data_IF_833544384462
#
_entry.id   IF_833544384462
#
_cell.length_a   1.000
_cell.length_b   1.000
_cell.length_c   1.000
_cell.angle_alpha   90.00
_cell.angle_beta   90.00
_cell.angle_gamma   90.00
#
_symmetry.space_group_name_H-M   'P 1'
#
loop_
_entity.id
_entity.type
_entity.pdbx_description
1 polymer ?
#
# COMPACT_ATOMS: atom_id res chain seq x y z
N UNK A 1 9.58 6.72 -46.79
CA UNK A 1 8.84 5.53 -46.40
C UNK A 1 9.05 5.21 -44.81
N UNK A 2 7.76 5.60 -44.16
CA UNK A 2 7.69 5.77 -42.86
C UNK A 2 7.85 4.03 -42.72
N UNK A 3 8.84 3.39 -41.40
CA UNK A 3 8.42 1.80 -41.16
C UNK A 3 8.00 1.71 -40.22
N UNK A 4 6.68 1.13 -39.70
CA UNK A 4 6.57 1.05 -38.47
C UNK A 4 6.75 -0.40 -37.78
N UNK A 5 7.84 -0.04 -36.91
CA UNK A 5 8.37 -0.56 -35.75
C UNK A 5 7.75 -1.34 -34.98
N UNK A 6 7.91 -2.59 -34.21
CA UNK A 6 7.19 -3.11 -32.58
C UNK A 6 8.13 -3.22 -31.68
N UNK A 7 8.04 -2.81 -30.39
CA UNK A 7 8.94 -3.61 -29.72
C UNK A 7 8.80 -4.91 -28.99
N UNK A 8 9.71 -5.72 -29.03
CA UNK A 8 9.32 -7.14 -28.63
C UNK A 8 8.77 -7.46 -27.10
N UNK A 9 7.43 -8.55 -27.01
CA UNK A 9 7.17 -8.72 -25.78
C UNK A 9 8.15 -8.79 -24.61
N UNK A 10 9.05 -9.16 -24.96
CA UNK A 10 10.53 -9.33 -23.80
C UNK A 10 10.84 -8.01 -23.69
N UNK A 11 11.30 -7.29 -24.51
CA UNK A 11 11.62 -5.77 -24.14
C UNK A 11 10.50 -5.22 -23.26
N UNK A 12 9.42 -5.30 -23.21
CA UNK A 12 8.38 -4.51 -23.06
C UNK A 12 8.25 -5.31 -21.66
N UNK A 13 8.06 -6.82 -21.24
CA UNK A 13 8.73 -7.22 -20.18
C UNK A 13 9.66 -6.79 -19.74
N UNK A 14 10.77 -6.61 -19.94
CA UNK A 14 11.83 -5.99 -19.07
C UNK A 14 11.88 -4.62 -18.77
N UNK A 15 11.29 -3.64 -19.50
CA UNK A 15 10.69 -2.40 -18.79
C UNK A 15 9.87 -2.19 -17.67
N UNK A 16 8.64 -2.87 -17.82
CA UNK A 16 7.79 -3.45 -16.45
C UNK A 16 8.23 -3.83 -15.49
N UNK A 17 9.03 -5.09 -15.26
CA UNK A 17 9.73 -5.48 -14.00
C UNK A 17 11.19 -4.77 -13.86
N UNK A 18 11.14 -3.80 -14.44
CA UNK A 18 12.35 -2.91 -13.77
C UNK A 18 11.77 -1.47 -13.38
N UNK A 19 10.54 -1.24 -13.48
CA UNK A 19 10.07 -0.21 -13.62
C UNK A 19 8.79 -0.13 -12.04
N UNK A 20 8.23 -1.60 -12.00
CA UNK A 20 7.33 -1.91 -11.01
C UNK A 20 7.24 -3.61 -10.20
N UNK A 21 7.80 -3.86 -10.63
CA UNK A 21 8.03 -5.37 -10.01
C UNK A 21 9.48 -5.10 -8.99
N UNK A 22 8.55 -5.52 -7.45
CA UNK A 22 9.28 -5.12 -6.42
C UNK A 22 9.36 -3.76 -5.81
N UNK A 23 8.49 -2.88 -6.55
CA UNK A 23 8.51 -1.86 -6.60
C UNK A 23 6.90 -1.36 -5.18
N UNK A 24 6.99 -0.65 -4.38
CA UNK A 24 5.94 -0.29 -3.47
C UNK A 24 5.00 0.90 -4.01
N UNK A 25 3.92 0.74 -4.27
CA UNK A 25 3.26 1.96 -4.93
C UNK A 25 1.52 2.29 -3.69
N UNK A 26 1.13 3.80 -3.83
CA UNK A 26 0.83 3.74 -2.70
C UNK A 26 -0.25 4.54 -3.30
N UNK A 27 -1.92 4.03 -3.01
CA UNK A 27 -3.19 4.70 -3.42
C UNK A 27 -3.42 5.72 -2.52
N UNK A 28 -3.97 6.57 -3.12
CA UNK A 28 -4.36 7.94 -2.51
C UNK A 28 -5.66 8.73 -2.80
N UNK A 29 -6.54 9.54 -1.96
CA UNK A 29 -7.63 9.84 -2.67
C UNK A 29 -7.10 11.44 -2.72
N UNK A 30 -7.85 12.01 -3.81
CA UNK A 30 -7.96 13.49 -4.00
C UNK A 30 -9.12 14.17 -4.26
N UNK A 31 -9.16 15.49 -3.54
CA UNK A 31 -9.92 16.59 -3.89
C UNK A 31 -9.86 17.35 -4.87
N UNK A 32 -9.67 17.48 -5.69
CA UNK A 32 -9.59 18.47 -6.83
C UNK A 32 -10.70 18.74 -7.89
N UNK A 33 -11.73 19.32 -7.06
CA UNK A 33 -12.88 19.62 -7.81
C UNK A 33 -12.76 20.57 -8.59
N UNK A 34 -13.32 20.48 -10.30
CA UNK A 34 -13.27 21.43 -11.20
C UNK A 34 -11.77 20.83 -11.41
N UNK A 35 -11.47 19.87 -11.28
CA UNK A 35 -9.68 20.12 -12.56
C UNK A 35 -9.74 19.27 -12.91
N UNK A 36 -9.75 18.94 -14.55
CA UNK A 36 -9.26 18.02 -14.83
C UNK A 36 -7.79 17.47 -15.36
N UNK A 37 -7.20 16.33 -14.71
CA UNK A 37 -6.43 15.79 -14.88
C UNK A 37 -5.81 15.63 -16.29
N UNK A 38 -4.86 16.59 -16.70
CA UNK A 38 -4.11 15.92 -18.21
C UNK A 38 -2.63 15.35 -17.78
N UNK A 39 -1.95 14.85 -18.22
CA UNK A 39 -0.65 14.39 -18.20
C UNK A 39 0.41 15.56 -19.17
N UNK A 40 1.16 15.87 -18.54
CA UNK A 40 2.33 16.81 -19.47
C UNK A 40 1.27 18.33 -19.42
N UNK A 41 0.40 18.69 -19.09
CA UNK A 41 -0.52 19.95 -18.59
C UNK A 41 -0.58 20.45 -17.58
N UNK A 42 -1.14 19.23 -16.34
CA UNK A 42 -1.37 19.55 -15.73
C UNK A 42 0.13 19.80 -14.53
N UNK A 43 0.49 20.11 -13.53
CA UNK A 43 1.31 20.17 -13.12
C UNK A 43 1.43 18.79 -11.67
N UNK A 44 2.03 17.66 -12.05
CA UNK A 44 1.95 17.09 -11.08
C UNK A 44 1.96 17.77 -9.16
N UNK A 45 2.90 18.47 -8.47
CA UNK A 45 3.10 18.85 -7.24
C UNK A 45 1.68 19.64 -7.32
N UNK A 46 0.92 20.12 -7.95
CA UNK A 46 0.02 21.20 -7.48
C UNK A 46 -1.51 20.36 -7.37
N UNK A 47 -1.42 19.13 -8.34
CA UNK A 47 -2.42 18.07 -8.16
C UNK A 47 -2.35 17.36 -7.07
N UNK A 48 -1.21 17.13 -6.86
CA UNK A 48 -0.98 16.13 -5.47
C UNK A 48 -1.49 16.95 -4.34
N UNK A 49 -0.79 18.19 -4.14
CA UNK A 49 -1.89 19.33 -2.70
C UNK A 49 -3.02 19.03 -2.54
N UNK A 50 -3.71 18.60 -3.64
CA UNK A 50 -5.57 18.22 -3.32
C UNK A 50 -5.75 16.68 -2.22
N UNK A 51 -4.80 16.37 -2.19
CA UNK A 51 -4.52 15.18 -1.99
C UNK A 51 -5.10 15.19 -0.17
N UNK A 52 -7.00 14.33 -0.01
CA UNK A 52 -7.00 14.49 1.20
C UNK A 52 -6.41 14.07 2.18
N UNK A 53 -6.75 14.61 3.19
CA UNK A 53 -5.81 14.88 4.81
C UNK A 53 -6.07 13.60 5.24
N UNK A 54 -5.24 12.51 5.25
CA UNK A 54 -5.40 11.53 6.28
C UNK A 54 -6.08 11.50 7.89
N UNK A 55 -7.96 11.66 8.11
CA UNK A 55 -8.73 11.75 8.94
C UNK A 55 -10.07 10.63 8.48
N UNK A 56 -11.06 10.63 10.11
CA UNK A 56 -11.59 9.83 9.42
C UNK A 56 -12.02 8.27 8.61
N UNK A 57 -10.67 7.55 9.12
CA UNK A 57 -10.08 6.26 8.86
C UNK A 57 -9.73 6.16 7.07
N UNK A 58 -9.97 7.48 6.51
CA UNK A 58 -9.03 7.58 5.25
C UNK A 58 -7.26 7.05 5.82
N UNK A 59 -6.93 6.37 5.10
CA UNK A 59 -5.19 6.13 4.99
C UNK A 59 -5.08 5.15 3.64
N UNK A 60 -3.79 5.95 3.22
CA UNK A 60 -3.25 6.02 1.79
C UNK A 60 -3.22 4.09 1.65
N UNK A 61 -3.18 3.34 1.28
CA UNK A 61 -3.09 1.96 0.70
C UNK A 61 -1.84 1.39 -0.20
N UNK A 62 -1.12 0.66 0.84
CA UNK A 62 -0.10 -0.09 0.13
C UNK A 62 -0.48 -0.84 -0.93
N UNK A 63 0.62 -0.87 -2.08
CA UNK A 63 0.45 -2.26 -3.11
C UNK A 63 1.75 -2.77 -3.49
N UNK A 64 2.30 -3.41 -3.91
CA UNK A 64 3.37 -4.30 -4.77
C UNK A 64 2.93 -4.86 -5.54
N UNK A 65 3.59 -4.98 -6.45
CA UNK A 65 3.76 -5.94 -7.78
C UNK A 65 5.12 -6.75 -7.70
N UNK A 66 4.63 -8.54 -7.74
CA UNK A 66 5.90 -8.96 -7.62
C UNK A 66 5.92 -9.41 -9.18
N UNK A 67 7.30 -10.37 -9.01
CA UNK A 67 7.63 -11.27 -10.44
C UNK A 67 6.22 -11.55 -11.17
N UNK A 68 5.63 -12.72 -10.12
CA UNK A 68 4.12 -13.50 -10.84
C UNK A 68 3.30 -12.40 -11.31
N UNK A 69 3.25 -11.08 -10.71
CA UNK A 69 2.26 -10.42 -11.19
C UNK A 69 2.22 -10.03 -12.59
N UNK A 70 3.38 -10.34 -13.15
CA UNK A 70 3.77 -10.02 -14.70
C UNK A 70 2.99 -11.35 -15.46
N UNK A 71 1.88 -10.59 -16.93
CA UNK A 71 1.56 -11.34 -17.83
C UNK A 71 1.62 -10.72 -19.16
N UNK A 72 1.95 -11.76 -20.04
CA UNK A 72 2.20 -11.59 -20.83
C UNK A 72 0.70 -11.94 -22.11
N UNK A 73 0.01 -10.77 -22.67
CA UNK A 73 -1.15 -11.11 -23.53
C UNK A 73 -0.95 -11.97 -24.64
N UNK A 74 -2.32 -12.78 -25.41
CA UNK A 74 -2.56 -12.99 -26.48
C UNK A 74 -2.18 -11.98 -27.37
N UNK A 75 -2.20 -10.47 -27.51
CA UNK A 75 -1.85 -9.36 -28.34
C UNK A 75 -0.74 -8.66 -28.11
N UNK A 76 0.34 -9.52 -27.69
CA UNK A 76 1.48 -8.80 -27.66
C UNK A 76 2.11 -7.82 -26.63
N UNK A 77 0.96 -7.46 -25.69
CA UNK A 77 0.71 -6.76 -24.91
C UNK A 77 1.51 -7.68 -23.46
N UNK A 78 2.08 -6.62 -22.58
CA UNK A 78 2.49 -7.10 -21.46
C UNK A 78 2.07 -6.18 -20.20
N UNK A 79 0.96 -6.77 -19.05
CA UNK A 79 0.19 -5.72 -18.16
C UNK A 79 0.96 -6.34 -16.90
N UNK A 80 -0.08 -6.09 -15.53
CA UNK A 80 0.57 -6.18 -14.01
C UNK A 80 -1.04 -6.75 -14.17
N UNK A 81 -1.02 -8.02 -12.92
CA UNK A 81 -2.08 -8.59 -12.67
C UNK A 81 -3.26 -6.98 -11.59
N UNK A 82 -4.24 -7.05 -12.08
CA UNK A 82 -5.13 -6.38 -11.31
C UNK A 82 -4.94 -6.27 -9.95
N UNK A 83 -4.94 -4.76 -9.06
CA UNK A 83 -4.67 -4.69 -8.14
C UNK A 83 -6.06 -4.29 -7.32
N UNK A 84 -6.29 -4.31 -6.08
CA UNK A 84 -7.44 -3.06 -5.47
C UNK A 84 -6.94 -2.38 -4.30
N UNK A 85 -7.00 -1.21 -4.17
CA UNK A 85 -7.06 -0.23 -3.18
C UNK A 85 -8.54 -0.13 -2.38
N UNK A 86 -8.57 -0.65 -0.82
CA UNK A 86 -9.73 0.13 -0.43
C UNK A 86 -9.60 0.81 0.23
N UNK A 87 -10.67 2.08 0.60
CA UNK A 87 -10.27 3.27 1.75
C UNK A 87 -12.13 3.22 2.37
N UNK A 88 -11.67 3.49 3.50
CA UNK A 88 -12.79 2.47 4.44
C UNK A 88 -13.11 4.34 5.55
N UNK A 89 -14.47 4.23 5.88
CA UNK A 89 -14.72 5.67 6.97
C UNK A 89 -14.74 4.85 7.53
N UNK A 90 -14.03 5.71 8.83
CA UNK A 90 -14.17 4.90 10.33
C UNK A 90 -15.59 4.93 11.08
N UNK A 91 -16.28 5.39 10.31
CA UNK A 91 -17.80 5.38 10.80
C UNK A 91 -17.75 6.77 11.73
N UNK A 92 -17.34 7.65 11.79
CA UNK A 92 -17.52 8.91 12.53
C UNK A 92 -18.47 9.78 11.72
N UNK A 93 -18.92 11.15 12.52
CA UNK A 93 -19.84 12.14 11.77
C UNK A 93 -19.05 13.12 10.89
N UNK A 94 -17.71 12.93 10.31
CA UNK A 94 -17.20 14.22 9.41
C UNK A 94 -16.58 12.79 8.46
N UNK A 95 -17.32 13.09 7.09
CA UNK A 95 -17.36 12.87 5.91
C UNK A 95 -15.91 13.07 4.97
N UNK A 96 -15.30 12.20 4.22
CA UNK A 96 -14.05 12.20 3.19
C UNK A 96 -15.28 12.27 1.75
N UNK A 97 -14.64 13.30 0.94
CA UNK A 97 -14.50 13.85 0.04
C UNK A 97 -13.61 13.26 -0.78
N UNK A 98 -13.96 13.10 -2.12
CA UNK A 98 -12.56 13.30 -3.12
C UNK A 98 -13.46 13.38 -4.40
N UNK A 99 -12.72 13.76 -5.86
CA UNK A 99 -12.96 13.55 -7.09
C UNK A 99 -12.06 12.27 -7.82
N UNK A 100 -10.94 12.03 -7.30
CA UNK A 100 -9.95 11.22 -8.10
C UNK A 100 -9.41 10.19 -7.15
N UNK A 101 -8.88 9.24 -7.68
CA UNK A 101 -7.79 7.97 -6.67
C UNK A 101 -6.84 8.52 -7.77
N UNK A 102 -5.81 8.29 -7.23
CA UNK A 102 -4.10 8.23 -7.68
C UNK A 102 -3.45 6.95 -6.86
N UNK A 103 -2.51 6.46 -8.06
CA UNK A 103 -1.28 5.94 -7.71
C UNK A 103 -0.06 6.76 -7.57
N UNK A 104 0.41 6.78 -6.26
CA UNK A 104 2.00 7.26 -6.00
C UNK A 104 2.83 6.14 -5.94
N UNK A 105 4.42 6.89 -6.21
CA UNK A 105 5.66 5.99 -5.38
C UNK A 105 5.68 6.18 -4.08
N UNK A 106 5.74 4.80 -3.63
CA UNK A 106 5.95 5.02 -2.13
C UNK A 106 7.26 4.71 -1.71
N UNK A 107 6.88 5.43 0.09
CA UNK A 107 8.49 5.81 0.47
C UNK A 107 8.17 5.23 1.85
N UNK A 108 9.52 4.43 2.53
CA UNK A 108 9.10 4.07 3.22
C UNK A 108 8.81 2.79 3.82
N UNK A 109 8.22 1.89 2.63
CA UNK A 109 7.61 0.97 2.76
C UNK A 109 8.22 -0.61 3.83
N UNK A 110 7.69 -1.04 4.89
CA UNK A 110 8.23 -1.44 5.39
C UNK A 110 8.05 -3.23 4.94
N UNK A 111 9.29 -4.07 4.43
CA UNK A 111 9.34 -4.97 3.71
C UNK A 111 9.47 -6.57 4.39
N UNK A 112 10.16 -5.83 5.45
CA UNK A 112 10.49 -7.46 6.32
C UNK A 112 10.63 -6.50 8.27
N UNK A 113 10.38 -7.57 8.87
CA UNK A 113 10.79 -7.46 10.36
C UNK A 113 11.92 -7.89 10.62
N UNK A 114 12.60 -7.55 11.68
CA UNK A 114 13.46 -8.65 12.45
C UNK A 114 12.91 -9.31 13.44
N UNK A 115 13.85 -9.97 14.23
CA UNK A 115 13.40 -10.87 15.06
C UNK A 115 13.00 -10.27 16.30
N UNK A 116 11.92 -10.37 16.86
CA UNK A 116 11.36 -9.74 18.06
C UNK A 116 12.59 -9.79 19.11
N UNK A 117 12.69 -8.38 19.37
CA UNK A 117 13.65 -8.19 21.09
C UNK A 117 12.62 -8.47 21.88
N UNK A 118 11.57 -7.93 22.03
CA UNK A 118 10.88 -8.44 23.52
C UNK A 118 9.32 -9.57 23.00
N UNK A 119 9.20 -10.72 23.29
CA UNK A 119 8.42 -11.56 23.19
C UNK A 119 6.91 -11.50 24.47
N UNK A 120 5.68 -11.68 24.37
CA UNK A 120 4.97 -11.64 25.27
C UNK A 120 5.20 -13.44 25.94
N UNK A 121 4.90 -13.48 27.07
CA UNK A 121 5.37 -14.51 28.18
C UNK A 121 5.03 -15.77 27.89
N UNK A 122 3.30 -15.82 27.51
CA UNK A 122 3.01 -17.37 26.98
C UNK A 122 1.82 -16.66 26.49
N UNK A 123 1.80 -17.25 25.00
CA UNK A 123 0.51 -17.10 23.72
C UNK A 123 0.02 -17.99 23.55
N UNK A 124 -1.44 -18.13 23.37
CA UNK A 124 -2.67 -19.26 22.56
C UNK A 124 -2.21 -19.43 21.09
N UNK A 125 -1.93 -21.22 21.12
CA UNK A 125 -1.26 -21.29 19.25
C UNK A 125 -2.31 -20.93 18.62
N UNK A 126 -2.04 -20.48 17.64
CA UNK A 126 -3.11 -19.97 16.91
C UNK A 126 -2.54 -19.08 15.68
N UNK A 127 -3.23 -18.26 14.20
CA UNK A 127 -2.90 -17.39 13.27
C UNK A 127 -3.73 -16.15 13.64
N UNK A 128 -2.87 -15.12 14.06
CA UNK A 128 -3.69 -14.11 14.13
C UNK A 128 -3.08 -12.73 13.11
N UNK A 129 -4.10 -12.39 12.00
CA UNK A 129 -3.77 -11.56 11.41
C UNK A 129 -4.64 -9.96 11.25
N UNK A 130 -3.91 -8.83 10.74
CA UNK A 130 -3.71 -7.12 10.74
C UNK A 130 -3.72 -6.84 11.79
N UNK A 131 -2.90 -7.24 12.99
CA UNK A 131 -2.45 -6.83 14.17
C UNK A 131 -2.13 -5.47 13.79
N UNK A 132 -2.67 -4.62 14.24
CA UNK A 132 -2.24 -3.16 14.55
C UNK A 132 -0.69 -2.44 15.37
N UNK A 133 -0.32 -2.11 14.87
CA UNK A 133 0.85 -1.32 15.16
C UNK A 133 1.15 -0.38 15.87
N UNK A 134 1.96 -0.05 16.49
CA UNK A 134 2.78 1.34 17.19
C UNK A 134 4.10 1.61 16.93
N UNK A 135 4.59 2.64 16.40
CA UNK A 135 6.30 2.42 16.64
C UNK A 135 6.75 3.88 17.29
N UNK A 136 8.12 4.00 17.26
CA UNK A 136 8.71 5.13 18.33
C UNK A 136 9.46 5.71 16.78
N UNK A 137 8.70 6.14 15.59
CA UNK A 137 9.58 6.19 14.32
C UNK A 137 8.17 7.18 13.82
N UNK A 138 8.32 7.57 12.65
CA UNK A 138 7.20 8.79 11.92
C UNK A 138 6.42 7.21 11.09
N UNK A 139 6.76 5.71 10.81
CA UNK A 139 5.87 5.31 10.50
C UNK A 139 4.62 5.13 10.63
N UNK A 140 3.94 4.71 9.45
CA UNK A 140 2.21 4.60 9.57
C UNK A 140 1.49 3.39 8.42
N UNK A 141 0.51 2.41 9.45
CA UNK A 141 0.07 2.17 8.42
C UNK A 141 0.34 0.64 8.54
N UNK A 142 1.40 0.36 8.92
CA UNK A 142 1.98 -1.49 9.73
C UNK A 142 1.10 -1.94 10.70
N UNK A 143 0.84 -2.88 9.60
CA UNK A 143 -0.14 -4.29 10.32
C UNK A 143 0.23 -5.30 10.28
N UNK A 144 0.88 -6.24 11.32
CA UNK A 144 1.61 -7.48 11.05
C UNK A 144 0.61 -9.06 11.70
N UNK A 145 0.82 -10.10 10.81
CA UNK A 145 0.48 -11.37 11.41
C UNK A 145 1.62 -11.98 12.40
N UNK A 146 0.51 -12.08 13.47
CA UNK A 146 1.21 -13.54 14.56
C UNK A 146 0.73 -14.83 14.04
N UNK A 147 1.87 -15.67 14.05
CA UNK A 147 1.52 -16.71 14.37
C UNK A 147 2.76 -17.18 15.73
N UNK A 148 1.29 -18.18 16.72
CA UNK A 148 2.16 -18.52 17.69
C UNK A 148 2.02 -19.91 17.86
N UNK A 149 2.78 -20.74 17.77
CA UNK A 149 3.45 -21.87 18.18
C UNK A 149 4.07 -22.71 19.31
N UNK A 150 4.00 -23.52 20.19
CA UNK A 150 4.63 -24.16 21.65
C UNK A 150 4.76 -22.61 21.80
N UNK A 151 5.09 -21.29 22.30
CA UNK A 151 4.73 -20.31 22.40
C UNK A 151 6.27 -19.79 22.24
N UNK A 152 6.37 -19.96 20.67
CA UNK A 152 7.33 -19.32 19.84
C UNK A 152 6.61 -18.27 18.65
N UNK A 153 6.61 -17.18 18.93
CA UNK A 153 6.35 -15.96 17.96
C UNK A 153 6.86 -15.95 17.28
N UNK A 154 6.30 -15.82 15.99
CA UNK A 154 6.53 -15.38 14.70
C UNK A 154 5.73 -14.19 13.85
N UNK A 155 6.21 -13.20 13.29
CA UNK A 155 5.95 -11.98 12.95
C UNK A 155 5.81 -12.00 11.68
N UNK A 156 4.88 -11.30 11.01
CA UNK A 156 5.06 -10.80 9.68
C UNK A 156 4.35 -9.34 9.00
N UNK A 157 4.60 -9.21 8.45
CA UNK A 157 4.25 -7.90 7.58
C UNK A 157 2.63 -8.49 7.05
N UNK A 158 1.23 -7.67 7.36
CA UNK A 158 0.76 -8.50 7.00
C UNK A 158 -0.04 -7.17 5.49
N UNK A 159 0.13 -5.74 5.69
CA UNK A 159 -0.15 -4.94 5.36
C UNK A 159 1.07 -3.72 5.64
N UNK A 160 1.93 -3.38 4.18
CA UNK A 160 2.94 -2.58 4.47
C UNK A 160 2.56 -1.18 4.53
N UNK A 161 3.46 -1.29 5.71
CA UNK A 161 3.60 1.01 6.41
C UNK A 161 4.10 1.39 5.45
N UNK A 162 4.06 2.68 5.66
CA UNK A 162 4.58 3.74 4.59
C UNK A 162 5.36 4.45 6.13
N UNK A 163 6.39 5.27 5.54
CA UNK A 163 7.63 5.95 6.23
C UNK A 163 8.20 5.72 7.13
N UNK A 164 8.38 4.88 7.18
CA UNK A 164 9.68 4.27 7.95
C UNK A 164 10.75 4.14 7.92
N UNK A 165 11.80 4.04 8.82
CA UNK A 165 13.09 3.65 8.42
C UNK A 165 13.46 2.35 9.58
N UNK A 166 14.71 1.62 8.70
CA UNK A 166 15.28 0.42 9.03
C UNK A 166 15.76 0.91 10.78
N UNK A 167 15.38 0.39 11.67
CA UNK A 167 15.69 0.12 12.82
C UNK A 167 14.60 1.05 13.97
N UNK A 168 13.43 1.71 12.72
CA UNK A 168 12.60 1.75 14.02
C UNK A 168 12.11 0.78 14.61
N UNK A 169 11.37 1.02 16.06
CA UNK A 169 10.79 -0.17 16.52
C UNK A 169 9.50 0.21 16.24
N UNK A 170 8.54 -1.40 16.20
CA UNK A 170 7.01 -1.99 15.93
C UNK A 170 7.00 -2.42 17.30
N UNK A 171 6.08 -1.98 17.46
CA UNK A 171 5.32 -2.21 18.80
C UNK A 171 3.46 -2.97 18.53
N UNK A 172 3.23 -4.24 19.03
CA UNK A 172 1.99 -4.61 19.36
C UNK A 172 1.67 -4.71 20.68
N UNK A 173 0.78 -4.06 21.13
CA UNK A 173 0.03 -3.49 22.14
C UNK A 173 -0.44 -5.33 22.64
N UNK A 174 -0.26 -5.15 24.24
CA UNK A 174 -0.75 -6.27 24.71
C UNK A 174 -1.90 -6.40 24.84
N UNK A 175 -3.01 -5.08 25.11
CA UNK A 175 -4.22 -5.19 24.36
C UNK A 175 -4.80 -5.74 23.33
N UNK A 176 -4.02 -5.17 22.12
CA UNK A 176 -4.41 -5.65 20.96
C UNK A 176 -4.45 -7.15 20.65
N UNK A 177 -3.19 -7.63 21.28
CA UNK A 177 -3.24 -9.21 21.32
C UNK A 177 -4.05 -10.11 22.06
N UNK A 178 -4.55 -9.44 23.48
CA UNK A 178 -5.59 -9.31 23.82
C UNK A 178 -6.71 -9.96 23.35
N UNK A 179 -7.33 -9.03 22.63
CA UNK A 179 -8.49 -8.85 21.76
C UNK A 179 -8.61 -9.50 20.87
N UNK A 180 -7.38 -9.92 20.43
CA UNK A 180 -7.32 -11.17 19.20
C UNK A 180 -7.24 -12.36 19.41
N UNK A 181 -7.36 -12.86 21.11
CA UNK A 181 -6.80 -13.79 21.55
C UNK A 181 -5.92 -14.75 21.81
N UNK A 182 -4.46 -13.80 21.41
CA UNK A 182 -3.00 -14.15 21.06
C UNK A 182 -2.97 -14.68 22.61
N UNK A 183 -2.84 -13.70 23.77
CA UNK A 183 -2.56 -13.85 24.76
C UNK A 183 -3.44 -13.29 25.70
N UNK A 184 -2.47 -13.73 27.44
CA UNK A 184 -4.16 -13.15 28.43
C UNK A 184 -3.26 -12.07 29.02
N UNK A 185 -3.75 -11.63 29.79
CA UNK A 185 -4.03 -10.11 30.68
C UNK A 185 -2.96 -10.43 31.43
N UNK A 186 -1.73 -9.18 31.53
CA UNK A 186 -0.08 -9.61 32.17
C UNK A 186 0.87 -10.73 31.03
N UNK A 187 0.85 -10.69 29.91
CA UNK A 187 1.38 -11.69 29.06
C UNK A 187 2.41 -10.68 28.65
N UNK A 188 2.43 -9.21 28.79
CA UNK A 188 2.83 -8.15 27.92
C UNK A 188 3.24 -7.97 26.50
N UNK A 189 3.54 -6.80 25.95
CA UNK A 189 3.53 -6.71 24.50
C UNK A 189 4.49 -7.03 23.85
N UNK A 190 4.62 -7.31 22.34
CA UNK A 190 5.43 -7.98 21.62
C UNK A 190 6.39 -6.51 20.74
N UNK A 191 7.37 -6.75 20.89
CA UNK A 191 8.40 -5.74 19.98
C UNK A 191 9.55 -5.99 19.34
N UNK A 192 9.70 -5.51 17.78
CA UNK A 192 10.09 -5.90 16.74
C UNK A 192 10.84 -4.61 16.40
N UNK A 193 11.80 -4.79 15.63
CA UNK A 193 12.50 -3.99 14.51
C UNK A 193 11.98 -3.88 13.42
N UNK A 194 11.87 -2.77 12.42
CA UNK A 194 12.24 -3.01 11.39
C UNK A 194 13.69 -2.93 10.27
N UNK A 195 13.42 -4.20 10.32
CA UNK A 195 14.87 -4.64 9.67
C UNK A 195 15.16 -3.93 8.04
N UNK A 196 13.75 -4.28 6.60
CA UNK A 196 14.46 -3.83 5.57
C UNK A 196 12.88 -2.71 5.40
N UNK A 197 13.38 -1.61 4.69
CA UNK A 197 12.39 -1.02 3.96
C UNK A 197 12.61 -0.59 2.37
N UNK A 198 11.89 -0.35 1.90
CA UNK A 198 12.04 0.02 0.64
C UNK A 198 11.84 1.72 0.24
N UNK A 199 12.01 2.29 -0.66
CA UNK A 199 12.18 3.46 -1.17
C UNK A 199 12.21 3.59 -2.03
N UNK A 200 11.22 4.00 -3.46
CA UNK A 200 11.80 4.59 -4.71
C UNK A 200 12.67 5.54 -4.99
N UNK A 201 13.41 5.53 -5.66
CA UNK A 201 13.88 6.93 -6.35
C UNK A 201 13.42 8.09 -6.55
N UNK A 202 11.99 7.61 -6.96
CA UNK A 202 10.95 8.17 -7.29
C UNK A 202 9.88 8.87 -6.49
N UNK A 203 10.00 8.19 -5.39
CA UNK A 203 9.00 8.82 -3.89
C UNK A 203 8.34 9.87 -4.08
N UNK A 204 6.94 9.50 -3.49
CA UNK A 204 5.69 10.87 -4.06
C UNK A 204 5.45 11.31 -5.57
N UNK A 205 6.18 10.56 -6.64
CA UNK A 205 5.59 10.89 -7.60
C UNK A 205 4.29 10.45 -8.27
N UNK A 206 3.64 11.18 -8.82
CA UNK A 206 2.75 10.52 -9.37
C UNK A 206 2.87 9.44 -10.37
N UNK A 207 2.25 8.43 -10.45
CA UNK A 207 2.33 7.19 -11.31
C UNK A 207 0.60 7.35 -12.39
N UNK A 208 -0.62 7.32 -11.97
CA UNK A 208 -1.76 7.43 -12.54
C UNK A 208 -2.61 7.91 -11.65
N UNK A 209 -3.50 8.63 -12.12
CA UNK A 209 -4.74 9.68 -11.68
C UNK A 209 -6.35 8.45 -12.81
N UNK A 210 -6.90 8.14 -11.52
CA UNK A 210 -8.34 8.01 -12.24
C UNK A 210 -9.46 8.79 -11.65
N UNK A 211 -10.02 9.72 -12.30
CA UNK A 211 -11.28 10.57 -12.31
C UNK A 211 -12.36 9.60 -11.44
N UNK A 212 -13.43 10.24 -11.04
CA UNK A 212 -14.60 9.63 -10.65
C UNK A 212 -15.39 10.58 -11.81
N UNK A 213 -16.49 10.02 -12.26
CA UNK A 213 -17.90 10.05 -12.76
C UNK A 213 -18.24 11.85 -11.97
N UNK A 214 -18.33 11.61 -10.72
CA UNK A 214 -18.94 12.80 -10.10
C UNK A 214 -18.32 12.71 -8.38
N UNK A 215 -18.39 13.75 -7.67
CA UNK A 215 -17.78 13.86 -6.33
C UNK A 215 -18.04 12.47 -5.60
N UNK A 216 -17.43 11.84 -4.80
CA UNK A 216 -17.76 10.69 -3.63
C UNK A 216 -17.59 11.54 -2.74
N UNK A 217 -18.49 11.11 -1.76
CA UNK A 217 -18.34 11.08 -0.51
C UNK A 217 -18.51 9.92 0.50
N UNK A 218 -17.28 9.59 1.06
CA UNK A 218 -17.75 8.36 2.22
C UNK A 218 -18.53 9.33 3.87
N UNK A 219 -19.00 8.26 3.97
CA UNK A 219 -19.38 8.66 5.22
C UNK A 219 -20.41 7.33 5.72
N UNK A 220 -20.48 7.73 7.36
CA UNK A 220 -20.99 6.61 8.03
C UNK A 220 -20.27 4.62 8.21
N UNK A 221 -19.42 5.12 7.74
CA UNK A 221 -18.61 3.51 7.95
C UNK A 221 -18.76 2.72 5.91
N UNK A 222 -18.74 3.49 5.05
CA UNK A 222 -18.68 2.77 4.17
C UNK A 222 -17.35 3.07 3.16
N UNK A 223 -17.10 2.54 2.06
CA UNK A 223 -16.21 1.93 1.35
C UNK A 223 -16.29 2.28 -0.12
N UNK A 224 -14.89 2.68 -0.51
CA UNK A 224 -14.45 2.82 -1.53
C UNK A 224 -13.59 2.00 -2.33
N UNK A 225 -13.55 1.28 -3.21
CA UNK A 225 -12.79 0.31 -3.17
C UNK A 225 -12.42 0.75 -5.50
N UNK A 226 -10.93 0.80 -5.92
CA UNK A 226 -10.18 0.89 -6.85
C UNK A 226 -9.41 -0.03 -7.28
N UNK A 227 -10.09 -0.42 -8.68
CA UNK A 227 -9.41 -1.83 -9.45
C UNK A 227 -8.42 -0.95 -10.52
N UNK A 228 -6.98 -1.15 -10.34
CA UNK A 228 -5.64 -0.65 -11.08
C UNK A 228 -5.12 -1.79 -11.75
N UNK A 229 -5.74 -1.89 -13.40
CA UNK A 229 -4.98 -2.74 -14.18
C UNK A 229 -4.06 -2.00 -15.61
N UNK A 230 -2.82 -2.61 -15.15
CA UNK A 230 -1.88 -2.18 -15.99
C UNK A 230 -1.34 -2.93 -17.09
N UNK A 231 -1.60 -2.24 -18.62
CA UNK A 231 -1.75 -3.01 -19.52
C UNK A 231 -0.39 -2.12 -20.49
N UNK A 232 0.88 -2.33 -20.47
CA UNK A 232 1.19 -1.83 -21.78
C UNK A 232 1.02 -2.49 -23.06
N UNK A 233 1.07 -1.67 -23.69
CA UNK A 233 1.11 -1.89 -25.74
C UNK A 233 2.35 -1.63 -26.21
N UNK A 234 3.15 -2.59 -26.88
CA UNK A 234 4.41 -2.37 -27.40
C UNK A 234 3.82 -1.18 -28.62
N UNK A 235 4.54 0.04 -28.67
CA UNK A 235 4.04 1.28 -29.28
C UNK A 235 3.57 0.50 -30.63
N UNK A 236 2.21 1.13 -31.02
CA UNK A 236 1.83 1.73 -32.33
C UNK A 236 0.23 2.61 -32.28
N UNK A 237 0.63 4.02 -32.70
CA UNK A 237 -1.23 4.06 -33.30
C UNK A 237 -1.21 3.91 -34.76
#
# INVERSE_FOLDING_TARGET
MAITAKISAAEISAQVDQRFVNKYVEGILIDANGVTYSPGTTVDSTFLGFEVAEANGYERQVLVFQGQDQTAYTDDGVGLATKGTVFTHDGSANAITFTHAALVWGTGNVAALDAATTDPAVGVDGVYTDLPTVTDGSGTGLTVDLTVANNVFVFSPSRFGRNYQTGDSVTILETTMEQAGAVAAGAGLAQMLVGTVSSNTEAGQLITVAPVDTQVTLDAGNEAAFYWDFKLFGFAD
#
